data_IF_439212914896
#
_entry.id   IF_439212914896
#
_cell.length_a   1.000
_cell.length_b   1.000
_cell.length_c   1.000
_cell.angle_alpha   90.00
_cell.angle_beta   90.00
_cell.angle_gamma   90.00
#
_symmetry.space_group_name_H-M   'P 1'
#
loop_
_entity.id
_entity.type
_entity.pdbx_description
1 polymer ?
#
# COMPACT_ATOMS: atom_id res chain seq x y z
N UNK A 1 -16.08 -8.38 -12.45
CA UNK A 1 -15.87 -7.57 -11.33
C UNK A 1 -14.53 -8.63 -10.61
N UNK A 2 -13.49 -7.74 -10.19
CA UNK A 2 -12.45 -8.82 -9.93
C UNK A 2 -12.34 -8.92 -8.58
N UNK A 3 -13.10 -10.11 -7.90
CA UNK A 3 -13.42 -10.15 -6.88
C UNK A 3 -12.02 -10.55 -6.08
N UNK A 4 -12.05 -9.56 -4.88
CA UNK A 4 -11.02 -10.05 -3.80
C UNK A 4 -11.71 -11.14 -3.08
N UNK A 5 -11.02 -12.28 -3.23
CA UNK A 5 -11.55 -13.40 -2.18
C UNK A 5 -10.55 -13.34 -1.07
N UNK A 6 -10.94 -13.48 -0.22
CA UNK A 6 -10.07 -13.15 1.33
C UNK A 6 -10.00 -14.94 1.62
N UNK A 7 -8.67 -15.22 1.92
CA UNK A 7 -7.85 -16.65 2.21
C UNK A 7 -8.89 -17.73 2.71
N UNK A 8 -9.19 -18.38 1.74
CA UNK A 8 -10.41 -19.45 1.81
C UNK A 8 -10.37 -20.35 0.51
N UNK A 9 -9.98 -21.18 -0.28
CA UNK A 9 -10.02 -22.40 -1.36
C UNK A 9 -10.38 -21.77 -2.49
N UNK A 10 -9.80 -21.11 -3.51
CA UNK A 10 -9.97 -21.10 -4.76
C UNK A 10 -8.40 -22.93 -5.69
N UNK A 11 -9.32 -23.54 -6.21
CA UNK A 11 -8.74 -24.61 -6.94
C UNK A 11 -7.73 -24.04 -7.69
N UNK A 12 -6.35 -23.96 -7.42
CA UNK A 12 -5.79 -23.21 -8.50
C UNK A 12 -4.67 -24.02 -9.57
N UNK A 13 -5.07 -23.95 -10.87
CA UNK A 13 -4.41 -25.02 -11.56
C UNK A 13 -3.09 -23.85 -11.58
N UNK A 14 -1.76 -24.51 -11.03
CA UNK A 14 -0.49 -24.01 -10.23
C UNK A 14 0.34 -23.48 -11.17
N UNK A 15 0.17 -24.40 -12.58
CA UNK A 15 1.36 -24.25 -13.69
C UNK A 15 1.00 -22.69 -14.92
N UNK A 16 -0.41 -22.32 -15.01
CA UNK A 16 -0.79 -21.28 -15.24
C UNK A 16 -0.85 -19.72 -14.76
N UNK A 17 -1.14 -20.04 -13.57
CA UNK A 17 -1.22 -18.75 -12.55
C UNK A 17 -0.67 -18.56 -11.66
N UNK A 18 0.31 -17.59 -11.91
CA UNK A 18 1.38 -17.41 -10.96
C UNK A 18 0.36 -16.82 -9.54
N UNK A 19 0.46 -17.15 -8.55
CA UNK A 19 -0.19 -16.18 -6.87
C UNK A 19 0.75 -15.35 -7.26
N UNK A 20 0.07 -14.33 -7.04
CA UNK A 20 0.81 -12.81 -6.72
C UNK A 20 0.20 -11.86 -5.33
N UNK A 21 0.88 -12.67 -4.39
CA UNK A 21 0.91 -12.70 -3.02
C UNK A 21 0.94 -11.22 -2.37
N UNK A 22 -0.06 -10.38 -1.95
CA UNK A 22 -0.16 -9.25 -1.92
C UNK A 22 0.49 -8.81 0.34
N UNK A 23 1.13 -8.39 0.72
CA UNK A 23 1.27 -7.97 1.91
C UNK A 23 0.74 -6.90 2.59
N UNK A 24 -0.55 -7.04 3.03
CA UNK A 24 -1.36 -5.71 3.72
C UNK A 24 -1.07 -5.09 4.68
N UNK A 25 -0.02 -5.45 5.55
CA UNK A 25 0.69 -5.27 6.87
C UNK A 25 0.70 -3.35 6.97
N UNK A 26 0.43 -3.12 7.94
CA UNK A 26 0.46 -2.00 8.01
C UNK A 26 2.01 -1.13 8.55
N UNK A 27 2.15 -0.42 7.37
CA UNK A 27 3.91 0.17 7.48
C UNK A 27 3.84 1.48 8.12
N UNK A 28 5.33 1.68 8.98
CA UNK A 28 5.49 2.99 9.63
C UNK A 28 5.79 3.93 8.10
N UNK A 29 5.76 5.62 8.34
CA UNK A 29 6.33 6.49 7.37
C UNK A 29 6.70 7.59 8.59
N UNK A 30 7.67 7.73 8.29
CA UNK A 30 8.04 9.25 9.16
C UNK A 30 8.29 9.85 7.32
N UNK A 31 7.48 11.35 7.97
CA UNK A 31 7.33 12.22 6.84
C UNK A 31 8.04 13.70 7.56
N UNK A 32 9.74 13.77 7.62
CA UNK A 32 10.30 15.07 8.15
C UNK A 32 9.79 16.34 7.66
N UNK A 33 9.06 17.39 8.27
CA UNK A 33 9.08 18.86 7.50
C UNK A 33 9.84 19.32 8.73
N UNK A 34 10.10 20.44 7.71
CA UNK A 34 10.63 21.50 7.83
C UNK A 34 9.72 22.79 8.10
N UNK A 35 9.37 23.47 9.01
CA UNK A 35 8.27 24.82 9.42
C UNK A 35 9.03 25.74 9.47
N UNK A 36 9.11 27.01 9.02
CA UNK A 36 9.44 27.93 9.69
C UNK A 36 8.65 28.84 10.35
N UNK A 37 8.52 29.67 11.18
CA UNK A 37 7.38 30.07 12.81
C UNK A 37 7.58 31.88 11.99
N UNK A 38 6.85 32.58 12.41
CA UNK A 38 6.66 33.71 12.41
C UNK A 38 7.58 34.67 13.05
N UNK A 39 8.29 33.69 13.91
CA UNK A 39 9.96 34.62 14.60
C UNK A 39 11.06 34.24 14.19
N UNK A 40 10.90 33.71 12.46
CA UNK A 40 12.37 33.19 12.18
C UNK A 40 13.09 32.28 12.40
N UNK A 41 12.01 31.10 13.17
CA UNK A 41 12.96 29.91 13.90
C UNK A 41 12.24 28.78 12.94
N UNK A 42 13.15 28.15 12.10
CA UNK A 42 12.73 27.15 11.80
C UNK A 42 12.37 25.53 12.84
N UNK A 43 11.58 24.95 12.63
CA UNK A 43 11.47 23.51 13.46
C UNK A 43 11.28 22.47 12.51
N UNK A 44 11.97 21.44 13.07
CA UNK A 44 12.19 20.16 12.02
C UNK A 44 11.02 19.48 13.07
N UNK A 45 10.18 19.62 12.39
CA UNK A 45 8.77 18.48 13.32
C UNK A 45 8.57 16.98 12.08
N UNK A 46 8.55 15.98 12.86
CA UNK A 46 8.52 14.55 12.29
C UNK A 46 7.47 14.27 12.37
N UNK A 47 6.70 13.64 11.63
CA UNK A 47 4.91 12.95 11.48
C UNK A 47 5.25 11.66 11.14
N UNK A 48 4.98 10.82 12.39
CA UNK A 48 5.08 9.45 12.02
C UNK A 48 3.40 8.94 11.31
N UNK A 49 3.30 8.60 9.99
CA UNK A 49 1.95 8.18 10.02
C UNK A 49 1.93 6.70 9.62
N UNK A 50 1.13 6.19 10.06
CA UNK A 50 0.84 4.77 9.81
C UNK A 50 -0.26 4.44 8.45
N UNK A 51 0.47 3.80 7.48
CA UNK A 51 -0.38 3.50 6.32
C UNK A 51 -0.56 1.92 6.21
N UNK A 52 -1.85 1.48 5.66
CA UNK A 52 -1.94 0.11 5.23
C UNK A 52 -2.80 0.51 3.96
N UNK A 53 -2.94 -0.17 2.76
CA UNK A 53 -3.48 -0.33 1.44
C UNK A 53 -4.80 -1.54 1.79
N UNK A 54 -5.85 -0.57 1.23
CA UNK A 54 -6.83 -1.24 0.87
C UNK A 54 -7.32 -2.18 0.34
N UNK A 55 -7.70 -3.76 0.83
CA UNK A 55 -7.19 -4.94 0.44
C UNK A 55 -8.30 -5.30 -0.85
N UNK A 56 -9.71 -4.25 -1.06
CA UNK A 56 -10.39 -4.40 -1.93
C UNK A 56 -9.95 -3.61 -4.11
N UNK A 57 -8.99 -2.53 -3.08
CA UNK A 57 -8.68 -1.70 -4.11
C UNK A 57 -7.30 -2.53 -4.92
N UNK A 58 -7.09 -3.03 -4.29
CA UNK A 58 -5.53 -3.88 -4.34
C UNK A 58 -5.23 -4.44 -6.17
N UNK A 59 -6.05 -5.30 -6.74
CA UNK A 59 -6.04 -6.05 -7.84
C UNK A 59 -6.54 -4.28 -9.12
N UNK A 60 -7.38 -3.32 -8.52
CA UNK A 60 -7.69 -2.49 -9.42
C UNK A 60 -6.33 -1.40 -9.78
N UNK A 61 -5.49 -0.95 -8.29
CA UNK A 61 -4.85 -0.29 -8.34
C UNK A 61 -2.98 -1.30 -8.77
N UNK A 62 -3.13 -2.09 -8.39
CA UNK A 62 -2.05 -3.19 -9.18
C UNK A 62 -2.28 -2.84 -10.90
N UNK A 63 -3.22 -3.16 -11.62
CA UNK A 63 -3.70 -3.45 -13.24
C UNK A 63 -3.33 -1.94 -13.19
N UNK A 64 -3.58 -0.57 -12.80
CA UNK A 64 -3.49 1.02 -13.50
C UNK A 64 -2.50 1.11 -13.13
N UNK A 65 -1.32 0.03 -12.01
CA UNK A 65 0.34 0.72 -12.07
C UNK A 65 1.48 -0.09 -12.91
N UNK A 66 0.44 -0.41 -14.01
CA UNK A 66 1.48 -1.28 -15.02
C UNK A 66 2.54 -2.28 -14.78
N UNK A 67 1.57 -3.42 -13.80
CA UNK A 67 2.25 -4.30 -13.33
C UNK A 67 1.71 -5.65 -13.30
N UNK A 68 1.41 -5.37 -15.25
CA UNK A 68 0.71 -6.51 -16.09
C UNK A 68 2.01 -7.10 -16.59
N UNK A 69 1.76 -8.87 -16.26
CA UNK A 69 2.63 -9.85 -16.66
C UNK A 69 2.94 -9.42 -18.36
#
# INVERSE_FOLDING_TARGET
>A
KLDVIEEGTHFMISWLHRPIIFDIRARPRSVPSITEIKDLQTINITLRILYRPRAELLPKTFCKFGFRL
#
